data_IF_856216709783
#
_entry.id   IF_856216709783
#
_cell.length_a   1.000
_cell.length_b   1.000
_cell.length_c   1.000
_cell.angle_alpha   90.00
_cell.angle_beta   90.00
_cell.angle_gamma   90.00
#
_symmetry.space_group_name_H-M   'P 1'
#
loop_
_entity.id
_entity.type
_entity.pdbx_description
1 polymer ?
#
# COMPACT_ATOMS: atom_id res chain seq x y z
N UNK A 1 -3.29 2.13 17.52
CA UNK A 1 -3.01 1.63 19.03
C UNK A 1 -2.90 -0.05 19.13
N UNK A 2 -1.62 -0.27 18.42
CA UNK A 2 -1.75 -1.65 18.48
C UNK A 2 -0.01 -1.58 18.40
N UNK A 3 1.22 -2.07 19.34
CA UNK A 3 1.99 -2.12 20.06
C UNK A 3 2.53 -3.74 19.73
N UNK A 4 3.70 -4.55 19.60
CA UNK A 4 4.18 -5.80 19.98
C UNK A 4 4.09 -5.78 21.63
N UNK A 5 4.58 -5.02 22.21
CA UNK A 5 5.08 -5.13 23.65
C UNK A 5 3.99 -4.83 24.66
N UNK A 6 2.65 -4.70 23.65
CA UNK A 6 1.52 -4.90 24.50
C UNK A 6 0.94 -5.93 25.48
N UNK A 7 1.22 -5.78 27.02
CA UNK A 7 0.52 -6.88 27.59
C UNK A 7 -0.37 -7.15 28.03
N UNK A 8 -1.60 -7.18 27.02
CA UNK A 8 -3.35 -7.45 26.93
C UNK A 8 -3.21 -8.50 25.74
N UNK A 9 -3.26 -9.50 26.01
CA UNK A 9 -3.70 -11.35 26.08
C UNK A 9 -4.57 -10.58 24.57
N UNK A 10 -5.94 -9.89 24.69
CA UNK A 10 -6.89 -9.38 23.29
C UNK A 10 -6.26 -8.72 22.13
N UNK A 11 -5.08 -8.59 22.17
CA UNK A 11 -4.46 -7.78 21.04
C UNK A 11 -3.39 -9.20 20.06
N UNK A 12 -3.81 -10.09 20.53
CA UNK A 12 -2.74 -11.68 19.82
C UNK A 12 -3.22 -11.72 18.82
N UNK A 13 -4.41 -11.59 18.62
CA UNK A 13 -5.35 -12.00 17.66
C UNK A 13 -4.54 -11.39 15.85
N UNK A 14 -4.53 -12.51 15.34
CA UNK A 14 -3.79 -12.00 13.78
C UNK A 14 -5.60 -11.42 12.78
N UNK A 15 -5.41 -10.21 13.36
CA UNK A 15 -6.71 -9.48 13.28
C UNK A 15 -6.22 -9.20 11.13
N UNK A 16 -7.81 -9.24 10.38
CA UNK A 16 -7.49 -8.76 9.45
C UNK A 16 -7.05 -7.93 8.73
N UNK A 17 -7.42 -6.69 9.85
CA UNK A 17 -7.41 -5.62 9.76
C UNK A 17 -5.76 -4.80 9.94
N UNK A 18 -4.96 -6.05 10.78
CA UNK A 18 -3.72 -5.54 10.69
C UNK A 18 -2.66 -5.90 10.12
N UNK A 19 -2.09 -5.66 8.97
CA UNK A 19 -0.83 -5.69 7.90
C UNK A 19 -0.02 -7.12 8.20
N UNK A 20 0.03 -8.18 7.38
CA UNK A 20 -0.60 -8.08 6.02
C UNK A 20 -2.01 -8.23 5.87
N UNK A 21 -2.67 -8.24 6.66
CA UNK A 21 -4.41 -8.48 6.06
C UNK A 21 -4.64 -7.25 5.99
N UNK A 22 -5.99 -6.91 4.62
CA UNK A 22 -6.04 -5.76 3.71
C UNK A 22 -7.02 -4.90 4.22
N UNK A 23 -7.63 -5.83 5.28
CA UNK A 23 -8.82 -5.16 6.36
C UNK A 23 -9.40 -3.67 6.30
N UNK A 24 -7.93 -3.04 6.68
CA UNK A 24 -7.67 -1.41 6.82
C UNK A 24 -7.74 -1.17 5.30
N UNK A 25 -7.48 -1.68 4.25
CA UNK A 25 -8.03 -0.62 2.85
C UNK A 25 -8.99 -1.21 2.85
N UNK A 26 -9.65 -2.06 2.46
CA UNK A 26 -11.32 -3.15 2.16
C UNK A 26 -12.03 -1.84 2.72
N UNK A 27 -11.41 -1.84 4.52
CA UNK A 27 -12.76 -0.71 5.15
C UNK A 27 -12.75 0.64 4.30
N UNK A 28 -11.64 1.26 4.30
CA UNK A 28 -11.19 2.28 3.54
C UNK A 28 -12.02 2.44 2.42
N UNK A 29 -11.68 1.80 1.89
CA UNK A 29 -12.61 1.93 -0.27
C UNK A 29 -13.72 1.69 0.06
N UNK A 30 -14.68 1.15 1.06
CA UNK A 30 -15.86 1.06 1.40
C UNK A 30 -16.37 2.39 2.04
N UNK A 31 -15.89 2.75 3.20
CA UNK A 31 -16.31 4.07 4.28
C UNK A 31 -16.28 5.21 3.35
N UNK A 32 -14.96 5.46 2.30
CA UNK A 32 -14.49 6.28 1.53
C UNK A 32 -15.08 6.89 0.48
N UNK A 33 -15.96 5.83 -0.23
CA UNK A 33 -16.73 5.54 -1.44
C UNK A 33 -15.40 5.63 -2.90
N UNK A 34 -14.15 4.91 -1.94
CA UNK A 34 -12.90 5.34 -2.98
C UNK A 34 -12.78 4.32 -4.35
N UNK A 35 -12.74 4.74 -5.53
CA UNK A 35 -12.46 4.15 -6.99
C UNK A 35 -11.08 3.32 -6.29
N UNK A 36 -11.14 2.31 -6.66
CA UNK A 36 -10.27 1.20 -6.25
C UNK A 36 -9.41 0.98 -7.38
N UNK A 37 -9.66 0.99 -8.20
CA UNK A 37 -9.67 1.43 -10.25
C UNK A 37 -8.24 2.41 -9.80
N UNK A 38 -8.57 3.64 -9.39
CA UNK A 38 -7.94 4.62 -9.81
C UNK A 38 -7.01 5.02 -8.27
N UNK A 39 -6.72 4.10 -7.85
CA UNK A 39 -6.05 4.05 -6.38
C UNK A 39 -4.82 3.37 -6.22
N UNK A 40 -3.98 3.80 -5.60
CA UNK A 40 -2.52 2.57 -4.93
C UNK A 40 -2.45 3.09 -3.66
N UNK A 41 -1.55 2.33 -2.90
CA UNK A 41 -0.88 1.95 -1.64
C UNK A 41 0.48 2.78 -2.15
N UNK A 42 0.92 3.54 -1.14
CA UNK A 42 2.44 3.77 -0.77
C UNK A 42 2.30 3.78 0.92
N UNK A 43 3.89 2.39 1.00
CA UNK A 43 4.16 2.01 2.40
C UNK A 43 6.02 1.84 2.32
N UNK A 44 6.28 2.16 3.40
CA UNK A 44 7.25 1.86 3.88
C UNK A 44 7.93 0.39 4.00
N UNK A 45 7.03 -0.51 4.28
CA UNK A 45 7.15 -1.58 4.61
C UNK A 45 6.41 -2.71 3.65
N UNK A 46 7.50 -3.86 3.50
CA UNK A 46 7.25 -5.11 2.77
C UNK A 46 5.76 -5.54 3.12
N UNK A 47 5.09 -5.51 4.36
CA UNK A 47 3.81 -5.75 5.09
C UNK A 47 2.59 -4.82 4.42
N UNK A 48 3.01 -3.55 3.80
CA UNK A 48 2.17 -2.77 3.73
C UNK A 48 1.83 -2.78 1.75
N UNK A 49 2.88 -3.24 0.93
CA UNK A 49 2.82 -3.83 -0.54
C UNK A 49 2.00 -5.26 -0.03
N UNK A 50 2.18 -6.22 0.93
CA UNK A 50 1.12 -7.62 0.71
C UNK A 50 -0.11 -7.40 1.03
N UNK A 51 -0.65 -6.22 1.66
CA UNK A 51 -1.55 -5.87 2.16
C UNK A 51 -2.30 -5.49 0.88
N UNK A 52 -1.86 -3.98 -0.02
CA UNK A 52 -2.29 -3.70 -1.02
C UNK A 52 -2.49 -4.69 -1.96
N UNK A 53 -1.80 -5.91 -2.21
CA UNK A 53 -2.00 -6.83 -3.45
C UNK A 53 -3.31 -7.31 -2.57
N UNK A 54 -3.35 -7.96 -1.17
CA UNK A 54 -4.36 -8.41 -0.75
C UNK A 54 -6.33 -7.61 -0.91
N UNK A 55 -5.36 -6.44 -1.18
CA UNK A 55 -6.95 -5.66 -1.26
C UNK A 55 -7.14 -5.35 -3.02
N UNK A 56 -6.41 -6.16 -3.71
CA UNK A 56 -6.50 -5.82 -5.28
C UNK A 56 -5.99 -4.60 -5.70
N UNK A 57 -5.66 -3.84 -5.16
CA UNK A 57 -4.79 -2.57 -5.73
C UNK A 57 -2.88 -2.37 -5.51
N UNK A 58 -2.76 -1.90 -6.43
CA UNK A 58 -1.27 -1.62 -6.38
C UNK A 58 -0.68 -0.73 -5.68
N UNK A 59 0.65 -1.67 -5.30
CA UNK A 59 1.20 -0.98 -3.86
C UNK A 59 2.70 -0.83 -4.71
N UNK A 60 3.62 0.56 -3.68
CA UNK A 60 4.42 0.66 -4.02
C UNK A 60 5.55 1.28 -2.60
N UNK A 61 6.25 0.43 -2.76
CA UNK A 61 7.50 0.82 -1.57
C UNK A 61 8.06 2.00 -1.71
N UNK A 62 8.19 2.80 -0.55
CA UNK A 62 8.78 3.64 -0.31
C UNK A 62 9.83 3.70 0.71
N UNK A 63 11.09 4.05 -0.19
CA UNK A 63 12.70 3.43 0.67
C UNK A 63 13.24 4.59 1.49
N UNK A 64 12.57 5.75 0.93
CA UNK A 64 13.03 6.97 1.34
C UNK A 64 13.32 8.26 0.78
N UNK A 65 13.54 9.15 0.83
CA UNK A 65 13.63 10.58 -0.37
C UNK A 65 12.64 11.49 -0.04
N UNK A 66 12.26 12.07 -1.74
CA UNK A 66 11.40 13.09 -1.54
C UNK A 66 9.83 11.85 -1.98
N UNK A 67 8.56 12.21 -0.94
CA UNK A 67 7.42 11.57 -1.05
C UNK A 67 6.88 12.22 -2.18
N UNK A 68 7.14 13.23 -2.39
CA UNK A 68 6.43 14.30 -3.55
C UNK A 68 6.65 13.28 -4.92
N UNK A 69 8.14 13.72 -5.38
CA UNK A 69 8.37 13.36 -6.13
C UNK A 69 7.96 11.75 -6.23
N UNK A 70 8.00 10.88 -5.31
CA UNK A 70 7.88 9.54 -5.51
C UNK A 70 6.35 9.12 -5.89
N UNK A 71 5.58 10.10 -5.27
CA UNK A 71 4.24 10.43 -5.87
C UNK A 71 3.49 10.37 -6.78
N UNK A 72 4.43 11.52 -7.39
CA UNK A 72 4.34 11.82 -9.34
C UNK A 72 4.73 10.48 -9.56
N UNK A 73 5.94 9.86 -9.58
CA UNK A 73 6.84 8.91 -10.50
C UNK A 73 5.34 7.77 -10.51
N UNK A 74 5.04 7.13 -9.15
CA UNK A 74 3.74 6.63 -8.85
C UNK A 74 2.92 6.93 -9.54
N UNK A 75 2.21 8.20 -10.13
CA UNK A 75 1.33 8.20 -10.59
C UNK A 75 1.79 8.26 -12.66
N UNK A 76 2.66 8.51 -12.92
CA UNK A 76 3.10 8.12 -14.35
C UNK A 76 3.42 6.55 -14.28
N UNK A 77 4.05 5.98 -13.72
CA UNK A 77 3.64 4.65 -13.63
C UNK A 77 2.70 3.82 -14.03
N UNK A 78 1.39 4.09 -13.53
CA UNK A 78 0.27 3.93 -13.31
C UNK A 78 -0.16 4.50 -14.69
N UNK A 79 0.10 5.40 -15.40
CA UNK A 79 -0.48 6.33 -16.47
C UNK A 79 -0.07 5.21 -17.41
N UNK A 80 1.11 5.42 -17.78
CA UNK A 80 2.11 4.15 -18.68
C UNK A 80 1.84 2.46 -18.60
N UNK A 81 1.51 2.39 -17.84
CA UNK A 81 0.87 0.44 -17.56
C UNK A 81 -0.98 0.69 -17.83
N UNK A 82 -1.91 1.74 -17.85
CA UNK A 82 -2.89 1.54 -18.01
C UNK A 82 -2.78 1.67 -19.92
N UNK A 83 -1.52 1.94 -20.31
CA UNK A 83 -1.49 2.93 -21.60
C UNK A 83 -0.45 1.76 -22.32
N UNK A 84 -0.30 0.50 -22.10
CA UNK A 84 0.86 -0.38 -22.02
C UNK A 84 2.31 -0.02 -22.46
N UNK A 85 2.98 1.02 -22.24
CA UNK A 85 4.45 1.52 -21.88
C UNK A 85 5.08 0.80 -20.98
N UNK A 86 5.91 0.17 -20.77
CA UNK A 86 6.75 -0.57 -20.45
C UNK A 86 7.53 0.83 -19.26
N UNK A 87 7.24 1.18 -18.45
CA UNK A 87 8.30 2.07 -17.55
C UNK A 87 9.83 1.53 -17.27
N UNK A 88 10.70 1.42 -18.30
CA UNK A 88 11.95 1.14 -17.47
C UNK A 88 12.04 2.12 -16.20
N UNK A 89 13.21 1.79 -15.69
CA UNK A 89 14.03 2.63 -14.85
C UNK A 89 14.18 2.12 -13.36
N UNK A 90 14.45 1.03 -13.59
CA UNK A 90 16.19 0.54 -12.35
C UNK A 90 16.19 1.71 -11.65
N UNK A 91 16.12 1.73 -10.00
CA UNK A 91 16.58 2.43 -9.66
C UNK A 91 17.24 2.07 -7.96
N UNK A 92 18.26 1.33 -7.95
CA UNK A 92 18.87 0.65 -6.75
C UNK A 92 20.33 1.37 -6.33
N UNK A 93 20.86 1.28 -4.97
CA UNK A 93 20.10 2.42 -4.31
C UNK A 93 21.14 4.04 -4.72
#
# INVERSE_FOLDING_TARGET
>A
PYHPDGKVERFRLAHVDRKPGPGMILRALADLDIDKENSFLIGDKQTDIAAAEAAGIPGFLFAGGNLAEFVDDCRKRRVGAALGLQAGGEFAP
#
